data_IF_056898555159
#
_entry.id   IF_056898555159
#
_cell.length_a   1.000
_cell.length_b   1.000
_cell.length_c   1.000
_cell.angle_alpha   90.00
_cell.angle_beta   90.00
_cell.angle_gamma   90.00
#
_symmetry.space_group_name_H-M   'P 1'
#
loop_
_entity.id
_entity.type
_entity.pdbx_description
1 polymer ?
#
# COMPACT_ATOMS: atom_id res chain seq x y z
N UNK A 1 3.55 -22.04 -16.00
CA UNK A 1 3.86 -21.72 -14.46
C UNK A 1 2.83 -21.43 -13.89
N UNK A 2 2.31 -22.24 -12.77
CA UNK A 2 1.55 -21.53 -11.49
C UNK A 2 1.16 -20.54 -10.90
N UNK A 3 0.68 -19.64 -11.57
CA UNK A 3 0.95 -18.23 -10.96
C UNK A 3 -0.26 -18.39 -9.36
N UNK A 4 0.93 -19.05 -8.18
CA UNK A 4 0.14 -19.10 -7.29
C UNK A 4 -0.08 -17.58 -6.45
N UNK A 5 -0.88 -16.97 -5.73
CA UNK A 5 -1.11 -15.87 -5.16
C UNK A 5 -1.11 -16.21 -3.49
N UNK A 6 -1.11 -17.60 -3.62
CA UNK A 6 -0.86 -17.79 -1.53
C UNK A 6 0.47 -18.56 -1.64
N UNK A 7 1.18 -18.28 -0.61
CA UNK A 7 2.14 -18.36 -0.39
C UNK A 7 2.45 -19.16 1.41
N UNK A 8 2.36 -19.92 2.14
CA UNK A 8 2.65 -19.62 4.05
C UNK A 8 4.24 -19.35 4.20
N UNK A 9 4.60 -18.28 3.98
CA UNK A 9 5.50 -17.20 4.94
C UNK A 9 5.35 -16.05 5.12
N UNK A 10 5.99 -15.90 6.35
CA UNK A 10 5.68 -14.86 6.95
C UNK A 10 7.14 -13.73 6.39
N UNK A 11 6.95 -12.64 5.37
CA UNK A 11 7.30 -12.25 5.16
C UNK A 11 8.13 -10.41 6.07
N UNK A 12 9.14 -10.18 6.17
CA UNK A 12 9.28 -9.17 7.41
C UNK A 12 10.50 -8.13 6.84
N UNK A 13 10.42 -7.22 6.94
CA UNK A 13 11.68 -6.23 6.48
C UNK A 13 13.09 -6.42 7.65
N UNK A 14 13.92 -6.42 6.89
CA UNK A 14 14.83 -6.54 7.35
C UNK A 14 15.57 -5.19 8.12
N UNK A 15 16.26 -5.46 9.27
CA UNK A 15 16.45 -4.49 10.43
C UNK A 15 17.96 -4.12 10.64
N UNK A 16 18.23 -2.82 11.17
CA UNK A 16 19.69 -2.68 11.41
C UNK A 16 20.04 -2.31 9.87
N UNK A 17 21.80 -1.52 9.89
CA UNK A 17 22.35 -1.19 9.66
C UNK A 17 23.12 -1.66 7.77
N UNK A 18 22.79 -2.75 8.28
CA UNK A 18 23.74 -3.96 7.41
C UNK A 18 22.34 -3.84 5.52
N UNK A 19 23.18 -3.84 4.51
CA UNK A 19 22.27 -3.46 3.25
C UNK A 19 22.08 -5.19 2.79
N UNK A 20 21.20 -5.23 1.83
CA UNK A 20 20.82 -6.75 1.90
C UNK A 20 20.71 -6.04 -0.12
N UNK A 21 20.65 -4.97 -0.54
CA UNK A 21 20.97 -4.21 -2.24
C UNK A 21 21.82 -3.58 -2.02
N UNK A 22 22.68 -2.95 -3.47
CA UNK A 22 23.64 -2.51 -3.45
C UNK A 22 23.99 -0.69 -3.04
N UNK A 23 22.40 -0.35 -2.63
CA UNK A 23 22.40 1.15 -2.16
C UNK A 23 21.09 1.55 -0.91
N UNK A 24 21.32 2.58 -0.09
CA UNK A 24 19.83 2.58 0.48
C UNK A 24 18.89 3.02 -0.39
N UNK A 25 18.76 3.72 -1.47
CA UNK A 25 17.88 4.25 -2.07
C UNK A 25 17.49 2.85 -2.80
N UNK A 26 18.03 1.58 -3.08
CA UNK A 26 17.24 0.26 -3.50
C UNK A 26 17.06 -0.55 -2.32
N UNK A 27 17.92 -0.58 -1.01
CA UNK A 27 17.12 -1.00 -0.13
C UNK A 27 15.88 -0.23 0.63
N UNK A 28 15.68 0.92 0.48
CA UNK A 28 14.74 1.24 0.98
C UNK A 28 13.36 0.95 0.35
N UNK A 29 13.43 0.75 -0.92
CA UNK A 29 11.97 0.00 -1.55
C UNK A 29 11.89 -1.25 -1.28
N UNK A 30 12.60 -2.03 -1.07
CA UNK A 30 13.06 -3.23 -1.01
C UNK A 30 12.34 -3.56 0.38
N UNK A 31 12.67 -2.86 2.01
CA UNK A 31 12.05 -3.10 2.93
C UNK A 31 10.51 -2.77 3.05
N UNK A 32 10.50 -1.31 2.43
CA UNK A 32 8.89 -1.29 2.44
C UNK A 32 8.09 -2.18 1.53
N UNK A 33 8.53 -2.78 0.85
CA UNK A 33 8.10 -4.25 0.07
C UNK A 33 7.30 -4.80 1.09
N UNK A 34 8.19 -5.49 1.71
CA UNK A 34 8.34 -6.52 2.51
C UNK A 34 7.97 -5.89 4.12
N UNK A 35 7.76 -4.32 4.42
CA UNK A 35 6.89 -3.95 5.47
C UNK A 35 5.55 -4.11 4.98
N UNK A 36 5.05 -4.16 3.84
CA UNK A 36 3.86 -3.96 3.30
C UNK A 36 3.08 -5.02 3.45
N UNK A 37 4.18 -6.38 3.59
CA UNK A 37 3.66 -7.93 3.95
C UNK A 37 4.20 -8.06 5.53
N UNK A 38 4.27 -7.65 5.92
CA UNK A 38 4.35 -7.96 7.84
C UNK A 38 3.22 -8.56 7.85
N UNK A 39 3.12 -9.55 9.30
CA UNK A 39 2.01 -9.94 9.24
C UNK A 39 1.31 -9.52 10.76
N UNK A 40 1.98 -8.09 11.63
CA UNK A 40 1.52 -7.13 11.85
C UNK A 40 1.38 -5.99 11.58
N UNK A 41 1.35 -5.41 10.35
CA UNK A 41 1.03 -4.69 9.42
C UNK A 41 -0.18 -4.77 7.91
N UNK A 42 -0.01 -6.01 7.88
CA UNK A 42 -1.17 -6.70 6.59
C UNK A 42 -2.38 -7.05 7.09
N UNK A 43 -3.18 -7.22 6.29
CA UNK A 43 -4.47 -7.63 6.51
C UNK A 43 -4.58 -9.58 6.18
N UNK A 44 -4.08 -9.70 4.86
CA UNK A 44 -3.66 -11.10 4.91
C UNK A 44 -2.27 -11.28 4.08
N UNK A 45 -1.16 -11.20 4.71
CA UNK A 45 0.12 -11.05 3.75
C UNK A 45 0.38 -12.44 2.92
N UNK A 46 -0.21 -13.54 3.59
CA UNK A 46 0.34 -14.84 2.50
C UNK A 46 -0.47 -15.17 1.76
N UNK A 47 -1.67 -14.02 1.16
CA UNK A 47 -2.41 -13.73 -0.27
C UNK A 47 -1.63 -12.59 -1.27
N UNK A 48 -0.71 -11.92 -0.18
CA UNK A 48 -0.07 -10.89 -0.72
C UNK A 48 -1.20 -9.12 -0.40
N UNK A 49 -2.32 -9.35 -0.10
CA UNK A 49 -3.10 -8.71 0.36
C UNK A 49 -2.47 -7.99 1.82
N UNK A 50 -2.18 -6.60 1.48
CA UNK A 50 -2.02 -5.28 2.23
C UNK A 50 -3.05 -4.80 3.14
N UNK A 51 -4.34 -4.12 2.61
CA UNK A 51 -5.24 -3.75 2.83
C UNK A 51 -6.61 -3.48 1.94
N UNK A 52 -8.03 -3.06 2.25
CA UNK A 52 -8.55 -2.58 1.62
C UNK A 52 -9.06 -3.45 0.50
N UNK A 53 -9.75 -4.51 1.14
CA UNK A 53 -10.19 -6.21 0.22
C UNK A 53 -8.89 -6.44 -0.65
N UNK A 54 -9.02 -6.40 -2.12
CA UNK A 54 -7.72 -7.02 -2.67
C UNK A 54 -6.41 -6.32 -2.91
N UNK A 55 -6.07 -5.15 -2.32
CA UNK A 55 -5.41 -4.17 -2.33
C UNK A 55 -3.99 -5.18 -1.83
N UNK A 56 -3.13 -5.36 -3.05
CA UNK A 56 -1.75 -6.05 -2.93
C UNK A 56 -0.74 -5.59 -3.09
N UNK A 57 0.28 -6.01 -2.58
CA UNK A 57 1.93 -5.62 -2.72
C UNK A 57 2.43 -5.77 -3.97
N UNK A 58 2.32 -7.06 -4.88
CA UNK A 58 2.82 -7.53 -5.72
C UNK A 58 1.86 -8.42 -6.57
N UNK A 59 1.81 -9.08 -7.55
CA UNK A 59 0.99 -9.31 -8.73
C UNK A 59 0.18 -10.97 -7.74
N UNK A 60 1.60 -11.69 -7.74
CA UNK A 60 1.41 -13.03 -7.51
C UNK A 60 3.25 -13.07 -6.69
N UNK A 61 3.36 -14.41 -6.14
CA UNK A 61 4.60 -15.08 -5.71
C UNK A 61 5.55 -14.52 -6.20
N UNK A 62 5.88 -15.41 -7.79
CA UNK A 62 7.10 -14.95 -8.56
C UNK A 62 6.80 -13.70 -8.65
N UNK A 63 6.73 -12.90 -8.96
CA UNK A 63 6.81 -11.47 -9.22
C UNK A 63 7.25 -10.92 -8.22
N UNK A 64 6.92 -11.46 -7.07
CA UNK A 64 6.91 -10.66 -5.89
C UNK A 64 9.20 -11.35 -5.40
N UNK A 65 8.79 -12.50 -6.19
CA UNK A 65 10.13 -12.71 -5.88
C UNK A 65 11.01 -12.36 -7.06
N UNK A 66 10.38 -12.30 -8.20
CA UNK A 66 11.53 -11.41 -9.02
C UNK A 66 11.55 -9.80 -8.69
N UNK A 67 10.50 -9.07 -8.17
CA UNK A 67 11.04 -7.88 -7.42
C UNK A 67 11.76 -7.78 -6.57
N UNK A 68 12.00 -8.53 -5.25
CA UNK A 68 13.31 -8.81 -4.82
C UNK A 68 14.36 -9.14 -5.11
N UNK A 69 14.81 -9.94 -6.26
CA UNK A 69 15.32 -10.13 -7.10
C UNK A 69 15.96 -8.68 -7.72
N UNK A 70 15.39 -7.96 -8.78
CA UNK A 70 15.65 -7.11 -9.22
C UNK A 70 15.95 -5.87 -8.17
N UNK A 71 15.44 -4.99 -7.27
CA UNK A 71 15.82 -4.80 -6.36
C UNK A 71 16.97 -4.71 -5.45
N UNK A 72 17.37 -5.81 -5.04
CA UNK A 72 19.09 -6.57 -4.36
C UNK A 72 19.96 -6.20 -5.63
N UNK A 73 19.78 -6.03 -7.16
CA UNK A 73 20.95 -6.27 -7.98
C UNK A 73 20.69 -4.65 -8.77
N UNK A 74 20.00 -3.98 -8.51
CA UNK A 74 19.60 -3.00 -9.32
C UNK A 74 20.51 -2.11 -9.47
N UNK A 75 21.41 -0.88 -9.90
CA UNK A 75 22.35 -0.05 -9.94
C UNK A 75 22.22 1.04 -9.47
N UNK A 76 23.20 2.20 -9.60
CA UNK A 76 22.49 3.48 -8.75
C UNK A 76 21.88 4.29 -10.22
N UNK A 77 22.46 4.27 -11.42
CA UNK A 77 21.43 4.50 -12.18
C UNK A 77 20.77 3.73 -13.08
N UNK A 78 20.30 2.63 -12.75
CA UNK A 78 18.90 2.02 -13.10
C UNK A 78 17.94 2.22 -12.64
N UNK A 79 16.79 2.16 -13.43
CA UNK A 79 15.53 1.99 -12.62
C UNK A 79 14.54 0.95 -13.26
N UNK A 80 14.02 0.18 -12.28
CA UNK A 80 12.76 -0.85 -12.22
C UNK A 80 11.86 0.26 -12.46
N UNK A 81 10.87 -0.97 -13.77
CA UNK A 81 9.24 -0.49 -14.27
C UNK A 81 8.56 -1.69 -13.15
N UNK A 82 7.61 -1.52 -12.73
CA UNK A 82 6.85 -2.54 -11.84
C UNK A 82 5.45 -1.93 -12.56
N UNK A 83 4.47 -2.83 -13.41
CA UNK A 83 3.29 -2.84 -14.10
C UNK A 83 2.25 -3.67 -13.38
N UNK A 84 1.19 -3.11 -12.67
CA UNK A 84 0.47 -4.17 -11.94
C UNK A 84 1.01 -4.97 -10.90
N UNK A 85 2.12 -4.79 -10.60
CA UNK A 85 2.82 -5.41 -9.26
C UNK A 85 3.32 -6.91 -10.03
N UNK A 86 4.29 -6.56 -11.04
CA UNK A 86 4.72 -7.78 -12.09
C UNK A 86 6.26 -6.53 -12.62
N UNK A 87 7.88 -6.51 -11.90
CA UNK A 87 8.54 -6.34 -12.99
C UNK A 87 8.46 -6.56 -14.09
N UNK A 88 8.67 -5.50 -14.73
CA UNK A 88 8.49 -5.45 -16.34
C UNK A 88 9.87 -5.46 -17.45
N UNK A 89 10.63 -4.80 -16.21
CA UNK A 89 12.09 -4.28 -17.14
C UNK A 89 12.79 -3.49 -16.23
N UNK A 90 14.02 -3.79 -16.32
CA UNK A 90 15.33 -2.46 -15.82
C UNK A 90 15.39 -1.67 -16.91
N UNK A 91 16.24 -0.28 -16.72
CA UNK A 91 16.14 0.81 -17.83
C UNK A 91 17.13 1.30 -17.36
N UNK A 92 18.47 1.46 -17.88
CA UNK A 92 20.05 2.50 -17.79
C UNK A 92 18.95 4.48 -17.27
N UNK A 93 19.28 4.63 -16.88
CA UNK A 93 19.00 6.30 -16.00
C UNK A 93 20.12 7.13 -15.79
N UNK A 94 19.63 7.61 -14.67
CA UNK A 94 20.47 8.65 -14.17
C UNK A 94 20.81 8.09 -12.57
N UNK A 95 21.56 8.80 -11.68
CA UNK A 95 22.07 8.80 -10.35
C UNK A 95 20.66 9.28 -9.26
N UNK A 96 20.07 9.91 -9.97
CA UNK A 96 19.22 11.14 -9.38
C UNK A 96 17.64 11.25 -10.08
N UNK A 97 17.60 9.79 -11.00
CA UNK A 97 16.41 9.55 -11.50
C UNK A 97 15.53 8.72 -10.24
N UNK A 98 14.35 8.54 -10.36
CA UNK A 98 14.07 7.58 -9.37
C UNK A 98 14.34 5.92 -9.61
N UNK A 99 14.70 4.69 -8.35
CA UNK A 99 15.06 3.93 -8.60
C UNK A 99 13.95 3.12 -9.27
N UNK A 100 12.33 3.41 -8.30
CA UNK A 100 11.25 2.87 -9.39
C UNK A 100 10.54 3.21 -9.84
N UNK A 101 9.34 2.92 -10.94
CA UNK A 101 8.56 3.55 -11.42
C UNK A 101 7.63 2.74 -11.45
N UNK A 102 5.87 3.06 -11.16
CA UNK A 102 5.29 1.97 -10.66
C UNK A 102 3.85 2.74 -11.17
N UNK A 103 3.73 1.73 -11.82
CA UNK A 103 1.97 1.74 -12.42
C UNK A 103 1.01 0.77 -12.36
N UNK A 104 -0.13 0.97 -11.46
CA UNK A 104 -0.92 -0.04 -10.66
C UNK A 104 -2.35 0.33 -11.34
N UNK A 105 -3.45 -0.87 -11.71
CA UNK A 105 -4.79 -0.92 -11.94
C UNK A 105 -4.68 0.01 -12.94
N UNK A 106 -4.35 0.48 -13.83
CA UNK A 106 -4.69 1.57 -14.84
C UNK A 106 -5.23 1.09 -16.24
N UNK A 107 -6.63 1.28 -16.59
CA UNK A 107 -7.24 0.62 -17.36
C UNK A 107 -7.81 2.13 -18.02
N UNK A 108 -7.92 1.82 -19.48
CA UNK A 108 -8.32 2.84 -20.36
C UNK A 108 -9.85 3.28 -19.70
N UNK A 109 -10.54 4.32 -19.94
CA UNK A 109 -11.68 4.59 -19.24
C UNK A 109 -13.05 4.14 -19.69
N UNK A 110 -12.96 3.78 -20.74
CA UNK A 110 -14.46 2.68 -21.47
C UNK A 110 -14.10 1.43 -20.76
N UNK A 111 -13.38 0.62 -20.22
CA UNK A 111 -12.95 -0.28 -19.57
C UNK A 111 -12.68 -0.63 -18.34
N UNK A 112 -12.60 0.83 -17.68
CA UNK A 112 -12.46 1.02 -15.87
C UNK A 112 -13.71 0.52 -15.49
N UNK A 113 -14.16 -0.71 -15.69
CA UNK A 113 -14.81 -1.39 -14.89
C UNK A 113 -14.24 -2.36 -13.80
N UNK A 114 -15.26 -2.88 -12.73
CA UNK A 114 -15.01 -3.86 -11.76
C UNK A 114 -15.05 -5.81 -12.63
N UNK A 115 -15.95 -5.80 -13.34
CA UNK A 115 -16.08 -6.76 -14.16
C UNK A 115 -14.65 -7.15 -15.55
N UNK A 116 -14.35 -6.00 -16.12
CA UNK A 116 -13.07 -5.90 -16.87
C UNK A 116 -11.69 -6.17 -16.25
N UNK A 117 -11.88 -5.57 -15.28
CA UNK A 117 -10.31 -5.98 -13.98
C UNK A 117 -10.54 -6.99 -13.63
N UNK A 118 -11.69 -7.95 -13.25
CA UNK A 118 -11.52 -8.95 -12.37
C UNK A 118 -11.06 -10.17 -13.46
N UNK A 119 -11.86 -10.33 -14.91
CA UNK A 119 -10.72 -11.01 -15.97
C UNK A 119 -9.84 -10.77 -16.35
N UNK A 120 -9.64 -9.65 -16.08
CA UNK A 120 -7.61 -9.21 -16.32
C UNK A 120 -7.25 -9.80 -15.15
N UNK A 121 -7.63 -9.52 -14.13
CA UNK A 121 -6.61 -10.80 -12.55
C UNK A 121 -6.78 -12.20 -12.83
N UNK A 122 -8.23 -12.80 -13.20
CA UNK A 122 -8.43 -13.93 -13.36
C UNK A 122 -7.32 -14.80 -14.60
N UNK A 123 -6.81 -13.92 -15.49
CA UNK A 123 -5.92 -13.91 -16.56
C UNK A 123 -4.79 -13.64 -16.36
N UNK A 124 -4.13 -13.57 -14.92
CA UNK A 124 -2.76 -12.87 -14.37
C UNK A 124 -2.53 -11.53 -14.74
N UNK A 125 -3.49 -10.91 -15.53
CA UNK A 125 -2.83 -9.73 -16.09
C UNK A 125 -3.18 -8.06 -15.51
N UNK A 126 -3.83 -8.17 -14.21
CA UNK A 126 -4.09 -7.11 -13.05
C UNK A 126 -3.64 -7.49 -11.50
N UNK A 127 -3.53 -6.55 -10.89
CA UNK A 127 -3.18 -6.53 -9.48
C UNK A 127 -3.78 -5.24 -9.58
N UNK A 128 -4.72 -5.40 -8.15
CA UNK A 128 -5.49 -3.98 -7.29
C UNK A 128 -4.30 -3.24 -6.56
N UNK A 129 -3.61 -2.50 -6.64
CA UNK A 129 -2.40 -1.41 -6.18
C UNK A 129 -3.04 -0.57 -4.74
N UNK A 130 -4.41 -0.60 -4.46
CA UNK A 130 -4.83 0.64 -3.52
C UNK A 130 -4.35 2.02 -3.61
N UNK A 131 -3.82 2.29 -2.62
CA UNK A 131 -3.45 3.67 -2.60
C UNK A 131 -1.61 3.10 -2.46
N UNK A 132 -1.52 2.83 -1.12
CA UNK A 132 -0.25 2.85 -0.67
C UNK A 132 -0.14 0.96 -0.63
N UNK A 133 -0.76 -0.03 -0.96
CA UNK A 133 -0.39 -1.38 -0.75
C UNK A 133 0.28 -1.46 -2.13
N UNK A 134 0.18 -1.21 -3.27
CA UNK A 134 1.03 -1.20 -4.61
C UNK A 134 2.17 -0.61 -4.63
N UNK A 135 2.19 0.53 -4.06
CA UNK A 135 3.46 1.77 -3.72
C UNK A 135 4.13 1.43 -2.86
N UNK A 136 4.19 0.43 -1.83
CA UNK A 136 5.11 0.20 -0.72
C UNK A 136 5.04 1.09 0.29
N UNK A 137 4.04 1.87 0.30
CA UNK A 137 4.06 3.27 1.89
C UNK A 137 3.08 2.58 2.78
N UNK A 138 3.27 1.38 3.22
CA UNK A 138 1.53 1.37 4.20
C UNK A 138 2.40 1.01 5.67
N UNK A 139 1.97 1.67 6.55
CA UNK A 139 2.27 1.78 7.55
C UNK A 139 1.29 1.11 8.99
N UNK A 140 0.19 0.21 8.37
CA UNK A 140 -0.36 -0.62 9.18
C UNK A 140 -1.93 0.89 9.11
N UNK A 141 -3.05 0.98 10.59
CA UNK A 141 -3.42 1.66 10.67
C UNK A 141 -3.11 3.17 11.05
N UNK A 142 -2.18 3.38 11.00
CA UNK A 142 -1.62 4.48 11.79
C UNK A 142 -1.75 5.43 10.37
N UNK A 143 -1.01 5.20 9.39
CA UNK A 143 -1.85 5.64 7.77
C UNK A 143 -2.81 6.39 7.90
N UNK A 144 -3.63 6.33 8.16
CA UNK A 144 -5.74 7.33 8.33
C UNK A 144 -6.03 7.54 9.74
N UNK A 145 -5.33 7.45 10.72
CA UNK A 145 -6.14 7.70 12.26
C UNK A 145 -5.75 9.53 12.41
N UNK A 146 -4.37 9.88 11.65
CA UNK A 146 -4.52 11.40 11.85
C UNK A 146 -5.71 12.59 11.41
N UNK A 147 -5.59 11.63 9.62
CA UNK A 147 -6.75 11.90 9.00
C UNK A 147 -8.25 12.08 9.19
N UNK A 148 -8.16 10.87 9.91
CA UNK A 148 -9.42 10.69 10.53
C UNK A 148 -9.82 11.67 11.88
N UNK A 149 -8.85 11.77 12.86
CA UNK A 149 -9.30 13.16 13.74
C UNK A 149 -9.26 14.00 13.40
N UNK A 150 -8.27 14.27 12.40
CA UNK A 150 -8.75 15.97 11.83
C UNK A 150 -10.18 16.19 10.75
N UNK A 151 -10.99 15.26 10.57
CA UNK A 151 -11.88 15.00 10.20
C UNK A 151 -13.03 15.09 11.05
N UNK A 152 -12.83 14.35 12.09
CA UNK A 152 -13.85 14.50 13.32
C UNK A 152 -14.15 15.48 13.90
N UNK A 153 -12.77 16.27 14.36
CA UNK A 153 -12.43 17.30 14.93
C UNK A 153 -13.23 18.83 13.81
N UNK A 154 -13.36 18.64 12.88
CA UNK A 154 -13.88 19.71 12.13
C UNK A 154 -15.26 19.70 11.70
N UNK A 155 -15.68 18.28 12.12
CA UNK A 155 -17.52 18.02 11.61
C UNK A 155 -18.03 18.48 13.13
N UNK A 156 -16.99 18.64 14.73
CA UNK A 156 -17.49 18.50 15.61
C UNK A 156 -17.51 20.22 16.10
N UNK A 157 -16.37 20.83 14.92
CA UNK A 157 -16.72 23.10 15.36
C UNK A 157 -17.80 23.17 14.93
N UNK A 158 -17.87 24.15 15.94
CA UNK A 158 -19.53 24.78 15.95
C UNK A 158 -19.28 25.47 14.53
N UNK A 159 -21.17 25.60 13.84
CA UNK A 159 -20.73 25.93 12.44
C UNK A 159 -20.70 27.30 12.16
N UNK A 160 -20.38 27.97 11.16
CA UNK A 160 -20.46 29.02 11.08
C UNK A 160 -22.22 30.05 11.27
N UNK A 161 -21.84 30.74 11.27
CA UNK A 161 -23.40 31.54 11.40
C UNK A 161 -23.88 31.23 10.93
N UNK A 162 -25.44 30.29 10.72
CA UNK A 162 -26.27 30.32 9.47
C UNK A 162 -25.95 29.19 8.63
N UNK A 163 -25.12 28.22 9.32
CA UNK A 163 -25.32 26.78 8.53
C UNK A 163 -25.96 26.00 9.36
N UNK A 164 -26.70 25.02 9.16
CA UNK A 164 -27.70 23.85 9.85
C UNK A 164 -26.91 22.72 10.54
N UNK A 165 -27.47 22.18 11.98
CA UNK A 165 -26.28 21.54 12.73
C UNK A 165 -26.01 20.00 11.65
N UNK A 166 -24.85 19.52 11.82
CA UNK A 166 -24.82 18.16 10.55
C UNK A 166 -24.90 17.15 11.70
N UNK A 167 -25.59 16.41 11.07
CA UNK A 167 -25.77 15.09 12.42
C UNK A 167 -24.67 14.10 11.83
N UNK A 168 -24.02 13.80 13.26
CA UNK A 168 -23.03 12.75 13.82
C UNK A 168 -22.92 11.02 12.60
N UNK A 169 -22.94 10.70 11.74
CA UNK A 169 -22.69 9.86 11.17
C UNK A 169 -21.69 8.86 11.71
N UNK A 170 -22.31 7.71 12.70
CA UNK A 170 -21.45 6.81 13.07
C UNK A 170 -21.20 5.83 11.96
N UNK A 171 -20.33 5.57 11.25
CA UNK A 171 -19.75 4.98 10.09
C UNK A 171 -18.98 3.07 10.52
N UNK A 172 -19.82 2.06 10.34
CA UNK A 172 -19.53 1.10 10.55
C UNK A 172 -18.23 0.48 9.57
N UNK A 173 -17.58 0.77 9.59
CA UNK A 173 -16.32 -0.14 8.69
C UNK A 173 -15.93 -1.35 9.38
N UNK A 174 -15.63 -2.45 9.04
CA UNK A 174 -14.93 -3.58 9.95
C UNK A 174 -13.34 -3.68 9.28
N UNK A 175 -12.82 -2.90 8.61
CA UNK A 175 -11.41 -3.54 7.98
C UNK A 175 -10.43 -3.07 9.06
N UNK A 176 -9.18 -3.10 8.46
CA UNK A 176 -8.19 -2.92 9.72
C UNK A 176 -8.08 -1.03 9.83
N UNK A 177 -7.98 -0.36 9.08
CA UNK A 177 -8.38 1.32 8.98
C UNK A 177 -9.22 1.36 9.06
N UNK A 178 -10.43 0.84 9.21
CA UNK A 178 -11.91 1.09 10.00
C UNK A 178 -11.99 1.30 11.60
N UNK A 179 -11.57 -0.35 11.72
CA UNK A 179 -11.33 -0.98 13.48
C UNK A 179 -10.68 -0.44 14.38
N UNK A 180 -9.09 -0.30 13.90
CA UNK A 180 -8.75 0.72 15.11
C UNK A 180 -8.72 2.52 14.56
N UNK A 181 -9.10 3.38 13.98
CA UNK A 181 -9.33 4.28 13.68
C UNK A 181 -10.82 4.49 14.48
N UNK A 182 -11.88 3.88 14.62
CA UNK A 182 -13.05 3.76 15.66
C UNK A 182 -12.60 3.60 16.86
N UNK A 183 -11.27 3.02 16.92
CA UNK A 183 -10.84 1.95 18.47
C UNK A 183 -10.36 3.25 19.52
N UNK A 184 -9.46 4.57 18.84
CA UNK A 184 -8.96 5.06 19.68
C UNK A 184 -9.35 5.89 20.39
N UNK A 185 -8.93 6.17 21.96
CA UNK A 185 -9.70 6.63 23.13
C UNK A 185 -10.46 7.43 22.99
N UNK A 186 -11.85 7.87 23.38
CA UNK A 186 -12.69 8.61 23.28
C UNK A 186 -12.28 9.79 23.96
N UNK A 187 -11.45 10.35 25.08
CA UNK A 187 -10.85 11.34 25.88
C UNK A 187 -9.62 11.83 26.01
N UNK A 188 -9.54 12.73 25.54
CA UNK A 188 -8.53 13.80 25.26
C UNK A 188 -9.39 14.87 26.66
N UNK A 189 -8.71 15.48 27.33
CA UNK A 189 -8.58 16.80 28.21
C UNK A 189 -9.21 18.04 27.17
N UNK A 190 -10.04 18.58 27.27
CA UNK A 190 -9.98 19.96 26.81
C UNK A 190 -8.78 20.70 27.07
N UNK A 191 -8.07 21.16 26.02
CA UNK A 191 -7.20 22.46 26.78
C UNK A 191 -7.52 23.12 27.62
N UNK A 192 -6.48 23.73 28.75
CA UNK A 192 -7.14 24.72 29.47
C UNK A 192 -6.74 25.89 28.79
N UNK A 193 -7.34 27.03 28.60
CA UNK A 193 -7.58 28.05 28.25
C UNK A 193 -6.51 28.89 28.98
#
# INVERSE_FOLDING_TARGET
>A
MSQSKYRQLDVRAPRGTTLTAKSWLTEAPLRMLMNNLDPDVAENPHELVVYGGIGRAARNWECYDAIVKALKNLESDETLLVQSGKPVGVFKTHENSPRVLIANSNLVPHWATWEHFNELDAKGLAMYGQMTAGSWIYIGSQGIVQGYLRNLRRSRSPALPGQPERPLGINRRSGRHGRRAAAWPRRWPAPAR
#
